data_IF_651079411855
#
_entry.id   IF_651079411855
#
_cell.length_a   1.000
_cell.length_b   1.000
_cell.length_c   1.000
_cell.angle_alpha   90.00
_cell.angle_beta   90.00
_cell.angle_gamma   90.00
#
_symmetry.space_group_name_H-M   'P 1'
#
loop_
_entity.id
_entity.type
_entity.pdbx_description
1 polymer ?
#
# COMPACT_ATOMS: atom_id res chain seq x y z
N UNK A 1 5.46 10.69 -18.53
CA UNK A 1 6.01 9.88 -17.86
C UNK A 1 7.46 9.46 -17.72
N UNK A 2 8.01 8.77 -19.40
CA UNK A 2 9.51 8.75 -19.16
C UNK A 2 10.66 10.23 -18.54
N UNK A 3 10.45 11.23 -19.06
CA UNK A 3 11.00 12.19 -18.65
C UNK A 3 11.04 12.61 -16.95
N UNK A 4 9.94 12.39 -16.49
CA UNK A 4 9.41 12.42 -15.36
C UNK A 4 10.32 11.24 -14.18
N UNK A 5 10.44 9.88 -14.65
CA UNK A 5 11.10 8.79 -14.23
C UNK A 5 12.60 8.93 -14.33
N UNK A 6 12.77 9.78 -15.37
CA UNK A 6 14.60 10.06 -15.49
C UNK A 6 15.01 11.07 -14.31
N UNK A 7 13.80 12.41 -14.49
CA UNK A 7 14.15 13.53 -13.43
C UNK A 7 14.30 12.88 -12.22
N UNK A 8 13.41 12.03 -11.70
CA UNK A 8 13.17 11.19 -10.46
C UNK A 8 14.80 10.41 -9.90
N UNK A 9 15.36 9.38 -10.69
CA UNK A 9 16.53 8.66 -11.09
C UNK A 9 17.33 9.62 -10.91
N UNK A 10 17.43 10.64 -11.56
CA UNK A 10 18.92 11.57 -11.36
C UNK A 10 18.97 12.20 -9.77
N UNK A 11 17.58 12.71 -9.70
CA UNK A 11 17.42 13.26 -8.01
C UNK A 11 17.67 11.98 -6.94
N UNK A 12 17.61 10.91 -7.20
CA UNK A 12 17.75 9.58 -6.38
C UNK A 12 19.27 9.18 -5.90
N UNK A 13 19.63 9.51 -7.53
CA UNK A 13 21.12 9.30 -7.01
C UNK A 13 22.10 10.90 -6.47
N UNK A 14 21.72 12.22 -6.94
CA UNK A 14 22.03 12.85 -6.52
C UNK A 14 21.83 12.57 -4.61
N UNK A 15 21.02 12.21 -4.73
CA UNK A 15 20.50 12.34 -2.79
C UNK A 15 21.68 11.53 -2.10
N UNK A 16 21.57 10.09 -2.97
CA UNK A 16 22.36 8.54 -2.94
C UNK A 16 24.15 9.31 -2.68
N UNK A 17 24.66 10.39 -3.63
CA UNK A 17 25.86 10.57 -3.44
C UNK A 17 25.95 11.73 -2.45
N UNK A 18 24.94 12.55 -1.40
CA UNK A 18 25.42 13.12 -0.33
C UNK A 18 25.11 12.16 0.77
N UNK A 19 25.43 10.67 0.33
CA UNK A 19 26.07 9.84 1.33
C UNK A 19 24.85 10.01 2.94
N UNK A 20 23.31 9.67 2.62
CA UNK A 20 22.26 9.54 3.15
C UNK A 20 22.27 8.21 3.31
N UNK A 21 22.03 7.29 4.54
CA UNK A 21 22.14 5.73 4.73
C UNK A 21 20.37 5.55 4.06
N UNK A 22 19.79 6.22 3.56
CA UNK A 22 18.16 6.40 3.27
C UNK A 22 17.86 5.15 2.10
N UNK A 23 17.61 4.33 1.58
CA UNK A 23 17.13 3.47 0.65
C UNK A 23 15.95 4.28 0.03
N UNK A 24 15.79 4.25 -0.85
CA UNK A 24 15.11 5.42 -1.78
C UNK A 24 13.97 4.57 -3.16
N UNK A 25 12.91 4.58 -3.20
CA UNK A 25 12.07 4.69 -4.28
C UNK A 25 11.30 5.44 -4.59
N UNK A 26 10.98 5.44 -6.09
CA UNK A 26 9.82 6.07 -6.51
C UNK A 26 8.56 5.10 -7.34
N UNK A 27 7.38 5.57 -7.18
CA UNK A 27 6.55 5.14 -8.38
C UNK A 27 5.51 6.15 -9.20
N UNK A 28 5.80 6.60 -10.34
CA UNK A 28 5.21 7.64 -10.74
C UNK A 28 5.75 8.91 -9.55
N UNK A 29 4.94 10.01 -9.41
CA UNK A 29 5.24 10.88 -8.66
C UNK A 29 5.22 10.52 -6.67
N UNK A 30 4.84 9.45 -6.14
CA UNK A 30 5.34 8.71 -5.02
C UNK A 30 6.81 8.45 -5.00
N UNK A 31 7.54 9.75 -4.74
CA UNK A 31 9.05 9.21 -3.90
C UNK A 31 8.61 8.75 -2.28
N UNK A 32 9.47 7.49 -1.97
CA UNK A 32 9.48 7.41 -0.92
C UNK A 32 10.99 7.02 -0.08
N UNK A 33 11.12 7.04 0.71
CA UNK A 33 12.54 6.83 1.67
C UNK A 33 12.54 6.10 3.01
N UNK A 34 13.50 5.34 3.02
CA UNK A 34 13.33 3.89 4.61
C UNK A 34 14.82 4.73 4.92
N UNK A 35 14.59 4.86 6.20
CA UNK A 35 16.28 4.90 6.96
C UNK A 35 16.06 5.45 8.61
N UNK A 36 16.65 6.00 8.82
CA UNK A 36 16.31 6.86 10.60
C UNK A 36 16.54 8.17 10.92
N UNK A 37 15.31 8.59 11.34
CA UNK A 37 14.85 9.29 11.23
C UNK A 37 15.73 10.61 10.76
N UNK A 38 16.64 10.89 11.81
CA UNK A 38 18.06 11.80 11.18
C UNK A 38 18.25 11.94 9.52
N UNK A 39 18.66 10.58 9.21
CA UNK A 39 18.72 10.75 7.89
C UNK A 39 17.86 10.71 6.99
N UNK A 40 16.31 10.70 7.29
CA UNK A 40 15.16 11.12 6.92
C UNK A 40 14.66 12.23 6.41
N UNK A 41 15.60 12.65 7.55
CA UNK A 41 15.27 14.59 8.21
C UNK A 41 16.01 15.32 6.80
N UNK A 42 17.16 14.66 7.02
CA UNK A 42 18.62 15.01 5.72
C UNK A 42 17.46 15.23 4.72
N UNK A 43 17.22 14.04 4.42
CA UNK A 43 16.82 13.05 2.73
C UNK A 43 15.64 14.00 2.71
N UNK A 44 14.71 14.29 3.66
CA UNK A 44 13.44 15.63 3.34
C UNK A 44 14.50 16.57 2.76
N UNK A 45 15.00 17.68 3.29
CA UNK A 45 16.20 18.47 2.79
C UNK A 45 16.07 18.52 1.41
N UNK A 46 16.91 17.68 1.42
CA UNK A 46 17.27 17.49 -0.36
C UNK A 46 16.70 17.26 -1.22
N UNK A 47 15.75 16.49 -0.86
CA UNK A 47 14.40 16.47 -1.87
C UNK A 47 13.74 17.62 -2.18
N UNK A 48 13.25 18.80 -1.12
CA UNK A 48 12.62 19.82 -1.04
C UNK A 48 13.92 20.34 -1.84
N UNK A 49 14.98 20.45 -1.57
CA UNK A 49 16.02 21.63 -2.50
C UNK A 49 16.30 21.16 -3.78
N UNK A 50 16.61 19.96 -3.79
CA UNK A 50 17.00 19.53 -5.59
C UNK A 50 15.59 19.08 -6.37
N UNK A 51 14.59 18.80 -5.90
CA UNK A 51 13.57 18.30 -6.41
C UNK A 51 12.67 19.15 -7.31
N UNK A 52 12.82 20.60 -7.23
CA UNK A 52 12.45 21.54 -8.04
C UNK A 52 13.29 21.97 -9.89
N UNK A 53 14.55 21.43 -9.74
CA UNK A 53 15.80 21.59 -10.68
C UNK A 53 14.97 20.58 -11.52
N UNK A 54 14.40 19.52 -11.91
CA UNK A 54 13.91 18.45 -12.37
C UNK A 54 12.29 19.07 -12.25
N UNK A 55 11.66 19.80 -11.79
CA UNK A 55 10.23 19.91 -12.03
C UNK A 55 9.69 19.35 -10.65
N UNK A 56 10.45 18.21 -9.96
CA UNK A 56 9.66 17.81 -8.61
C UNK A 56 9.63 18.65 -7.72
N UNK A 57 8.38 18.99 -7.18
CA UNK A 57 7.95 19.89 -6.08
C UNK A 57 7.68 19.04 -5.00
N UNK A 58 7.65 18.42 -3.76
CA UNK A 58 6.47 17.70 -2.83
C UNK A 58 6.01 18.29 -1.82
N UNK A 59 4.80 17.79 -1.82
CA UNK A 59 4.11 18.38 -0.89
C UNK A 59 3.87 17.61 0.59
N UNK A 60 4.37 18.93 1.12
CA UNK A 60 4.68 18.51 2.90
C UNK A 60 3.29 18.07 3.39
N UNK A 61 2.40 18.64 3.04
CA UNK A 61 1.13 18.33 4.22
C UNK A 61 0.24 16.89 3.40
N UNK A 62 0.95 16.24 2.31
CA UNK A 62 0.45 15.08 1.88
C UNK A 62 1.25 14.04 1.92
N UNK A 63 2.95 14.35 2.76
CA UNK A 63 3.47 13.64 3.01
C UNK A 63 3.60 13.33 4.21
N UNK A 64 3.94 11.95 4.36
CA UNK A 64 3.79 11.50 5.63
C UNK A 64 4.94 10.47 6.13
N UNK A 65 5.33 10.49 7.37
CA UNK A 65 6.61 9.96 8.04
C UNK A 65 5.71 9.23 8.69
N UNK A 66 6.45 8.05 8.43
CA UNK A 66 5.81 6.60 9.30
C UNK A 66 6.90 5.82 10.88
N UNK A 67 6.88 6.04 11.64
CA UNK A 67 7.57 6.03 12.36
C UNK A 67 7.19 4.78 13.76
N UNK A 68 7.87 4.08 14.27
CA UNK A 68 7.42 3.13 15.33
C UNK A 68 7.35 3.70 16.29
N UNK A 69 7.11 2.95 17.26
CA UNK A 69 6.13 3.46 18.26
C UNK A 69 6.93 4.49 19.60
N UNK A 70 8.17 3.50 19.80
CA UNK A 70 9.05 4.28 20.29
C UNK A 70 9.77 5.49 20.09
N UNK A 71 9.72 5.60 18.67
CA UNK A 71 10.16 7.18 18.21
C UNK A 71 9.33 8.40 17.88
N UNK A 72 7.78 7.68 17.60
CA UNK A 72 7.34 8.77 17.72
C UNK A 72 7.03 10.25 18.22
N UNK A 73 7.57 10.38 19.48
CA UNK A 73 8.06 11.55 19.88
C UNK A 73 9.58 12.42 19.62
N UNK A 74 10.54 11.51 19.09
CA UNK A 74 11.54 11.96 18.43
C UNK A 74 11.03 12.30 16.85
N UNK A 75 10.26 11.51 16.17
CA UNK A 75 10.12 12.13 14.94
C UNK A 75 9.03 13.19 14.35
N UNK A 76 8.31 13.22 15.85
CA UNK A 76 7.35 15.27 15.96
C UNK A 76 7.88 15.80 16.00
N UNK A 77 9.31 15.95 17.11
CA UNK A 77 10.38 16.35 17.43
C UNK A 77 11.19 17.37 15.91
N UNK A 78 11.70 16.17 14.71
CA UNK A 78 12.76 16.42 14.16
C UNK A 78 11.54 17.07 13.01
N UNK A 79 10.41 16.50 12.83
CA UNK A 79 9.88 17.15 11.52
C UNK A 79 8.80 18.11 11.93
N UNK A 80 8.85 18.75 12.95
CA UNK A 80 7.56 19.80 13.02
C UNK A 80 7.91 20.88 12.81
N UNK A 81 8.78 21.21 12.08
CA UNK A 81 9.50 22.67 11.55
C UNK A 81 8.79 22.33 9.58
N UNK A 82 8.62 20.84 9.31
CA UNK A 82 8.62 20.61 7.65
C UNK A 82 7.07 20.44 7.38
N UNK A 83 6.07 20.37 8.10
CA UNK A 83 4.97 20.37 7.70
C UNK A 83 4.22 18.77 7.19
N UNK A 84 5.15 17.96 7.35
CA UNK A 84 5.09 16.48 7.17
C UNK A 84 4.16 15.55 8.69
N UNK A 85 3.17 14.89 7.91
CA UNK A 85 2.24 14.46 9.15
C UNK A 85 3.21 13.13 9.38
N UNK A 86 3.09 13.05 11.01
CA UNK A 86 3.96 11.75 11.64
C UNK A 86 2.82 11.12 12.26
N UNK A 87 3.10 9.67 11.46
CA UNK A 87 1.81 8.58 12.17
C UNK A 87 3.08 7.12 13.01
N UNK A 88 2.10 6.93 13.86
CA UNK A 88 2.64 5.43 14.16
C UNK A 88 2.11 4.18 14.10
N UNK A 89 1.11 4.67 14.01
CA UNK A 89 -0.10 3.45 13.80
C UNK A 89 -0.02 2.40 12.42
N UNK A 90 0.86 3.54 11.25
CA UNK A 90 0.43 3.06 9.81
C UNK A 90 -0.04 4.07 8.44
N UNK A 91 0.02 3.67 7.41
CA UNK A 91 -0.45 4.34 6.18
C UNK A 91 -0.23 3.58 5.49
N UNK A 92 -1.67 3.70 4.18
CA UNK A 92 -1.75 2.89 2.64
C UNK A 92 -0.33 3.62 2.06
N UNK A 93 0.29 2.56 1.41
CA UNK A 93 1.39 2.73 0.60
C UNK A 93 1.19 1.97 -0.65
N UNK A 94 1.16 2.46 -1.82
CA UNK A 94 0.85 2.05 -3.45
C UNK A 94 -0.50 0.33 -3.30
N UNK A 95 -1.06 0.74 -2.47
CA UNK A 95 -2.29 -0.29 -2.35
C UNK A 95 -2.01 -1.24 -1.59
N UNK A 96 -1.04 -0.90 -0.73
CA UNK A 96 -0.73 -2.08 0.59
C UNK A 96 -0.97 -1.40 2.03
N UNK A 97 -0.27 -1.46 3.31
CA UNK A 97 -0.13 -1.00 4.23
C UNK A 97 0.80 -1.24 4.82
N UNK A 98 1.72 0.10 5.25
CA UNK A 98 2.87 -0.11 6.12
C UNK A 98 2.54 0.36 7.92
N UNK A 99 3.36 -0.35 8.76
CA UNK A 99 2.45 -0.36 10.05
C UNK A 99 2.36 -0.96 11.52
N UNK A 100 1.38 -0.82 12.24
CA UNK A 100 1.31 -1.82 13.30
C UNK A 100 0.51 -3.55 12.21
N UNK A 101 0.56 -4.10 13.28
CA UNK A 101 -0.31 -5.37 12.92
C UNK A 101 -1.92 -4.76 12.99
N UNK A 102 -1.82 -4.40 14.01
CA UNK A 102 -3.42 -3.77 14.22
C UNK A 102 -3.50 -3.08 13.23
N UNK A 103 -3.25 -2.25 12.49
CA UNK A 103 -3.55 -1.55 11.36
C UNK A 103 -3.75 -1.93 9.70
N UNK A 104 -2.57 -3.35 10.10
CA UNK A 104 -2.42 -4.16 8.92
C UNK A 104 -4.08 -5.46 9.01
N UNK A 105 -4.15 -5.31 10.08
CA UNK A 105 -5.37 -6.03 9.91
C UNK A 105 -6.41 -5.66 10.08
N UNK A 106 -6.90 -4.36 10.38
CA UNK A 106 -8.31 -3.69 10.30
C UNK A 106 -7.92 -3.42 8.71
N UNK A 107 -6.86 -3.60 8.20
CA UNK A 107 -7.24 -3.12 6.45
C UNK A 107 -7.63 -4.29 6.41
N UNK A 108 -6.61 -5.20 6.34
CA UNK A 108 -7.17 -6.39 5.45
C UNK A 108 -8.62 -7.10 5.86
N UNK A 109 -8.78 -6.51 7.01
CA UNK A 109 -10.16 -7.24 7.15
C UNK A 109 -11.61 -6.19 6.66
N UNK A 110 -11.47 -5.45 6.71
CA UNK A 110 -12.59 -4.44 5.44
C UNK A 110 -12.41 -4.94 4.24
N UNK A 111 -11.13 -5.00 2.97
CA UNK A 111 -11.15 -5.69 2.00
C UNK A 111 -11.34 -7.23 2.76
N UNK A 112 -11.31 -8.24 3.31
CA UNK A 112 -12.29 -9.48 3.23
C UNK A 112 -13.41 -9.02 3.25
N UNK A 113 -13.90 -8.64 3.94
CA UNK A 113 -15.29 -8.10 4.48
C UNK A 113 -15.86 -7.56 2.90
N UNK A 114 -15.46 -6.70 2.32
CA UNK A 114 -15.77 -6.25 1.11
C UNK A 114 -15.73 -7.60 0.29
N UNK A 115 -14.82 -8.27 -0.13
CA UNK A 115 -14.98 -9.73 -1.31
C UNK A 115 -16.21 -10.56 -1.01
N UNK A 116 -15.96 -10.91 0.42
CA UNK A 116 -17.46 -11.59 0.96
C UNK A 116 -18.43 -11.13 0.74
N UNK A 117 -18.75 -9.81 0.76
CA UNK A 117 -20.20 -9.56 0.19
C UNK A 117 -19.96 -9.40 -1.20
N UNK A 118 -19.44 -9.10 -2.14
CA UNK A 118 -18.89 -9.60 -3.32
C UNK A 118 -19.07 -10.83 -3.87
N UNK A 119 -18.79 -11.88 -3.12
CA UNK A 119 -18.81 -13.13 -3.51
C UNK A 119 -20.58 -13.64 -3.34
N UNK A 120 -21.36 -13.66 -2.14
CA UNK A 120 -22.61 -13.22 -2.35
C UNK A 120 -23.14 -12.70 -3.35
N UNK A 121 -22.64 -11.44 -3.52
CA UNK A 121 -23.73 -11.20 -4.78
C UNK A 121 -23.50 -11.89 -6.17
N UNK A 122 -22.31 -12.41 -6.42
CA UNK A 122 -21.76 -13.17 -8.19
C UNK A 122 -22.50 -14.68 -7.49
N UNK A 123 -22.69 -15.10 -5.85
CA UNK A 123 -23.67 -16.42 -5.85
C UNK A 123 -25.03 -16.16 -6.17
N UNK A 124 -25.51 -15.49 -5.97
CA UNK A 124 -27.25 -14.72 -6.77
C UNK A 124 -27.10 -14.77 -8.08
N UNK A 125 -26.45 -14.01 -8.70
CA UNK A 125 -26.06 -13.94 -10.31
C UNK A 125 -26.17 -15.11 -10.61
N UNK A 126 -25.17 -16.27 -10.18
CA UNK A 126 -24.79 -17.45 -10.93
C UNK A 126 -26.04 -18.76 -10.72
N UNK A 127 -26.98 -18.62 -10.11
CA UNK A 127 -28.52 -18.80 -10.55
C UNK A 127 -29.25 -18.21 -11.65
N UNK A 128 -28.87 -17.32 -12.07
CA UNK A 128 -29.66 -17.09 -13.31
C UNK A 128 -28.14 -16.96 -14.71
N UNK A 129 -27.29 -16.65 -14.23
CA UNK A 129 -26.45 -16.68 -15.08
C UNK A 129 -24.70 -16.94 -14.84
N UNK A 130 -24.93 -18.35 -14.70
CA UNK A 130 -23.77 -18.80 -14.10
C UNK A 130 -22.33 -18.71 -15.02
N UNK A 131 -22.21 -18.56 -15.79
CA UNK A 131 -21.21 -18.42 -16.96
C UNK A 131 -20.44 -17.02 -16.76
N UNK A 132 -21.54 -15.70 -16.44
CA UNK A 132 -21.18 -14.64 -16.62
C UNK A 132 -20.45 -14.21 -15.09
N UNK A 133 -21.36 -15.29 -14.20
CA UNK A 133 -20.68 -14.97 -12.63
C UNK A 133 -19.90 -15.79 -12.87
N UNK A 134 -19.30 -16.79 -13.19
CA UNK A 134 -17.84 -17.63 -12.77
C UNK A 134 -16.56 -16.17 -13.68
N UNK A 135 -17.16 -15.62 -14.91
CA UNK A 135 -15.84 -14.63 -15.74
C UNK A 135 -15.92 -13.93 -14.49
N UNK A 136 -16.61 -13.07 -14.19
CA UNK A 136 -16.45 -12.24 -12.91
C UNK A 136 -15.71 -12.70 -11.42
N UNK A 137 -16.01 -13.77 -11.46
CA UNK A 137 -15.11 -14.02 -10.19
C UNK A 137 -13.61 -14.39 -10.48
N UNK A 138 -13.43 -14.71 -11.77
CA UNK A 138 -12.26 -15.47 -12.50
C UNK A 138 -10.92 -13.94 -12.67
N UNK A 139 -11.89 -13.20 -13.99
CA UNK A 139 -11.64 -11.82 -13.97
C UNK A 139 -11.30 -10.35 -13.51
N UNK A 140 -12.56 -10.71 -12.50
CA UNK A 140 -12.19 -9.85 -11.71
C UNK A 140 -11.55 -10.04 -10.11
N UNK A 141 -12.54 -10.66 -9.39
CA UNK A 141 -12.66 -11.00 -7.66
C UNK A 141 -11.36 -11.53 -7.54
N UNK A 142 -10.90 -12.51 -8.13
CA UNK A 142 -9.45 -13.59 -7.65
C UNK A 142 -8.19 -12.38 -7.82
N UNK A 143 -8.30 -11.75 -9.14
CA UNK A 143 -7.17 -10.94 -9.20
C UNK A 143 -6.96 -10.10 -8.33
N UNK A 144 -7.93 -9.17 -7.62
CA UNK A 144 -7.84 -7.97 -6.08
C UNK A 144 -7.74 -8.89 -5.24
N UNK A 145 -8.49 -10.38 -4.98
CA UNK A 145 -7.53 -11.44 -3.98
C UNK A 145 -6.09 -11.77 -3.91
N UNK A 146 -5.32 -11.50 -5.20
CA UNK A 146 -4.22 -11.86 -5.39
C UNK A 146 -3.39 -10.78 -4.90
N UNK A 147 -3.86 -9.34 -5.38
CA UNK A 147 -2.82 -8.61 -5.20
C UNK A 147 -2.84 -8.23 -3.66
N UNK A 148 -4.00 -8.18 -2.95
CA UNK A 148 -3.46 -8.03 -1.24
C UNK A 148 -3.24 -9.59 -0.51
N UNK A 149 -2.97 -10.64 -1.13
CA UNK A 149 -1.76 -11.94 -0.90
C UNK A 149 -0.45 -11.44 -1.18
N UNK A 150 -0.06 -10.78 -2.23
CA UNK A 150 1.18 -10.40 -2.86
C UNK A 150 1.26 -9.45 -2.02
N UNK A 151 0.93 -8.42 -2.05
CA UNK A 151 1.50 -7.03 -0.96
C UNK A 151 1.67 -7.35 0.80
N UNK A 152 0.68 -8.28 1.21
CA UNK A 152 0.90 -8.28 2.40
C UNK A 152 1.03 -9.79 3.03
N UNK A 153 2.37 -9.82 3.85
CA UNK A 153 2.73 -11.39 4.05
C UNK A 153 1.95 -11.52 5.65
N UNK A 154 1.89 -12.70 5.96
CA UNK A 154 1.60 -13.08 6.91
C UNK A 154 -0.28 -12.83 7.31
N UNK A 155 -0.75 -12.77 6.58
CA UNK A 155 -2.48 -12.21 6.72
C UNK A 155 -3.63 -13.94 6.36
N UNK A 156 -2.46 -14.77 6.63
CA UNK A 156 -3.17 -15.85 6.00
C UNK A 156 -4.94 -16.23 6.98
N UNK A 157 -4.75 -15.85 8.61
CA UNK A 157 -5.83 -16.06 9.41
C UNK A 157 -7.22 -15.30 8.85
N UNK A 158 -6.69 -13.91 8.84
CA UNK A 158 -7.36 -13.21 7.95
C UNK A 158 -8.37 -13.17 7.31
N UNK A 159 -7.82 -14.23 5.73
CA UNK A 159 -8.39 -14.53 4.71
C UNK A 159 -9.42 -15.93 5.00
N UNK A 160 -9.13 -16.35 6.39
CA UNK A 160 -10.17 -17.47 6.27
C UNK A 160 -11.76 -17.32 6.01
N UNK A 161 -12.66 -16.07 6.54
CA UNK A 161 -13.87 -16.13 6.30
C UNK A 161 -14.36 -15.57 4.42
N UNK A 162 -13.23 -15.16 3.73
CA UNK A 162 -13.05 -15.63 2.44
C UNK A 162 -13.33 -16.60 2.03
N UNK A 163 -12.68 -17.48 1.86
CA UNK A 163 -12.67 -18.90 1.81
C UNK A 163 -13.34 -20.02 2.25
N UNK A 164 -14.30 -19.51 3.54
CA UNK A 164 -15.34 -20.12 3.94
C UNK A 164 -16.82 -19.88 2.80
N UNK A 165 -16.78 -18.35 2.57
CA UNK A 165 -17.86 -17.94 1.63
C UNK A 165 -17.48 -18.46 0.39
N UNK A 166 -15.98 -18.35 -0.12
CA UNK A 166 -16.28 -18.78 -1.31
C UNK A 166 -16.45 -20.61 -1.41
N UNK A 167 -16.11 -21.44 -0.44
CA UNK A 167 -16.56 -22.42 -0.32
C UNK A 167 -17.96 -23.26 -0.32
N UNK A 168 -18.88 -21.84 0.22
CA UNK A 168 -20.10 -22.39 0.69
C UNK A 168 -20.99 -21.58 0.21
N UNK A 169 -20.75 -20.61 -0.96
CA UNK A 169 -21.64 -19.78 -1.76
C UNK A 169 -21.45 -19.85 -3.37
N UNK A 170 -20.25 -20.53 -3.86
CA UNK A 170 -19.69 -20.62 -5.34
C UNK A 170 -20.15 -22.42 -5.61
N UNK A 171 -21.10 -22.80 -6.53
CA UNK A 171 -20.98 -23.94 -6.88
C UNK A 171 -19.87 -24.40 -7.39
N UNK A 172 -19.27 -25.35 -6.81
CA UNK A 172 -17.80 -26.41 -7.47
C UNK A 172 -19.16 -27.14 -8.06
N UNK A 173 -18.77 -27.12 -9.50
CA UNK A 173 -19.61 -28.01 -10.48
C UNK A 173 -19.05 -29.52 -10.81
N UNK A 174 -19.19 -29.91 -9.33
CA UNK A 174 -18.62 -31.28 -8.76
C UNK A 174 -19.44 -31.72 -7.75
N UNK A 175 -20.83 -31.55 -8.13
CA UNK A 175 -21.94 -32.46 -7.21
C UNK A 175 -22.69 -33.04 -8.36
N UNK A 176 -22.59 -34.23 -8.43
CA UNK A 176 -23.25 -35.27 -8.74
C UNK A 176 -23.86 -35.33 -9.89
N UNK A 177 -24.41 -35.38 -11.26
CA UNK A 177 -25.15 -36.28 -12.04
C UNK A 177 -25.02 -37.76 -11.46
#
# INVERSE_FOLDING_TARGET
>A
MAMYALGLSVLQEEISYEKTQVKQMAYADDLTGAGKITDLKKWWALVKENGPTIGYTPNATKSILIVKPEHYENGVRLFSDSGVIVTKDGQRHLGAVIGTEEFKAKYVGEKVSELVKEVGVLSGMAKTEPHAAYSAFTHGLQHRWSFVKRTMPGISLLLRPLEESIRKKIPTSTAEI
#
